data_IF_999365032714
#
_entry.id   IF_999365032714
#
_cell.length_a   1.000
_cell.length_b   1.000
_cell.length_c   1.000
_cell.angle_alpha   90.00
_cell.angle_beta   90.00
_cell.angle_gamma   90.00
#
_symmetry.space_group_name_H-M   'P 1'
#
loop_
_entity.id
_entity.type
_entity.pdbx_description
1 polymer ?
#
# COMPACT_ATOMS: atom_id res chain seq x y z
N UNK A 1 15.99 32.87 4.53
CA UNK A 1 15.47 32.19 5.47
C UNK A 1 14.99 30.32 5.26
N UNK A 2 16.31 29.84 5.79
CA UNK A 2 14.52 28.32 4.87
C UNK A 2 13.68 28.46 5.98
N UNK A 3 12.61 28.69 5.25
CA UNK A 3 11.68 28.11 5.58
C UNK A 3 11.16 26.39 6.27
N UNK A 4 11.20 25.81 7.23
CA UNK A 4 11.72 24.56 7.81
C UNK A 4 10.26 24.10 7.57
N UNK A 5 10.46 22.63 6.22
CA UNK A 5 9.65 21.71 6.36
C UNK A 5 8.87 21.38 7.52
N UNK A 6 7.56 21.32 7.55
CA UNK A 6 6.92 20.53 8.85
C UNK A 6 5.86 19.91 8.64
N UNK A 7 5.56 19.08 9.00
CA UNK A 7 4.45 17.70 8.53
C UNK A 7 3.39 18.73 9.41
N UNK A 8 2.03 18.19 8.47
CA UNK A 8 0.84 18.95 9.65
C UNK A 8 0.58 17.46 10.38
N UNK A 9 0.05 18.01 11.46
CA UNK A 9 -0.27 17.21 12.61
C UNK A 9 -1.90 17.25 13.29
N UNK A 10 -2.53 16.08 13.93
CA UNK A 10 -4.19 16.38 14.47
C UNK A 10 -5.03 15.92 13.33
N UNK A 11 -6.54 15.86 13.44
CA UNK A 11 -7.51 14.98 13.10
C UNK A 11 -8.29 16.77 12.54
N UNK A 12 -8.43 17.48 12.97
CA UNK A 12 -9.21 18.52 13.07
C UNK A 12 -10.13 19.37 11.82
N UNK A 13 -8.88 19.28 11.26
CA UNK A 13 -9.27 19.60 9.70
C UNK A 13 -9.64 18.14 8.51
N UNK A 14 -9.43 17.24 9.08
CA UNK A 14 -9.70 15.94 8.26
C UNK A 14 -11.21 15.89 7.88
N UNK A 15 -11.32 15.16 6.55
CA UNK A 15 -12.82 14.78 6.09
C UNK A 15 -13.15 13.79 6.30
N UNK A 16 -14.45 13.28 6.77
CA UNK A 16 -15.28 12.20 7.22
C UNK A 16 -16.32 12.21 6.21
N UNK A 17 -16.30 10.46 5.77
CA UNK A 17 -17.72 10.64 5.01
C UNK A 17 -18.29 8.98 5.43
N UNK A 18 -19.56 8.97 5.87
CA UNK A 18 -20.03 7.12 6.28
C UNK A 18 -19.30 7.21 6.85
N UNK A 19 -18.69 7.26 8.34
CA UNK A 19 -17.69 6.85 9.28
C UNK A 19 -16.27 6.51 8.55
N UNK A 20 -16.19 7.08 6.98
CA UNK A 20 -14.93 6.57 6.96
C UNK A 20 -14.10 7.99 7.32
N UNK A 21 -12.70 7.56 7.90
CA UNK A 21 -11.45 8.88 7.30
C UNK A 21 -11.03 8.50 6.03
N UNK A 22 -11.27 9.92 5.26
CA UNK A 22 -10.76 10.16 3.89
C UNK A 22 -9.16 10.38 4.25
N UNK A 23 -8.46 9.37 3.13
CA UNK A 23 -6.95 9.21 3.01
C UNK A 23 -6.66 9.83 1.51
N UNK A 24 -5.78 10.57 1.29
CA UNK A 24 -4.97 10.85 -0.06
C UNK A 24 -4.08 10.75 -0.11
N UNK A 25 -3.35 9.80 -1.07
CA UNK A 25 -2.01 9.71 -1.28
C UNK A 25 -1.54 9.23 -2.81
N UNK A 26 -0.39 8.77 -2.86
CA UNK A 26 0.17 8.55 -4.40
C UNK A 26 1.35 7.60 -3.67
N UNK A 27 1.48 6.52 -4.86
CA UNK A 27 2.94 5.79 -5.67
C UNK A 27 3.91 6.81 -6.36
N UNK A 28 4.66 7.27 -5.64
CA UNK A 28 5.72 8.15 -6.10
C UNK A 28 6.48 6.70 -6.98
N UNK A 29 6.77 7.33 -8.81
CA UNK A 29 7.51 6.31 -9.47
C UNK A 29 8.18 7.46 -9.84
N UNK A 30 9.78 6.65 -10.51
CA UNK A 30 10.44 7.11 -11.83
C UNK A 30 10.59 6.26 -12.50
N UNK A 31 11.35 6.17 -13.56
CA UNK A 31 11.80 5.89 -14.89
C UNK A 31 13.42 5.48 -14.47
N UNK A 32 14.01 4.56 -14.10
CA UNK A 32 15.43 4.38 -14.09
C UNK A 32 15.88 4.01 -15.44
N UNK A 33 16.36 4.86 -16.15
CA UNK A 33 16.90 5.11 -17.88
C UNK A 33 18.41 3.97 -17.92
N UNK A 34 18.81 4.55 -16.63
CA UNK A 34 20.45 3.78 -16.26
C UNK A 34 20.23 1.89 -16.32
N UNK A 35 19.24 0.97 -15.94
CA UNK A 35 19.24 -0.28 -15.85
C UNK A 35 19.50 -0.74 -17.51
N UNK A 36 20.01 -1.78 -18.11
CA UNK A 36 20.10 -2.50 -18.83
C UNK A 36 18.69 -3.24 -19.53
N UNK A 37 18.48 -2.44 -20.10
CA UNK A 37 16.93 -3.19 -20.93
C UNK A 37 16.98 -3.98 -21.59
N UNK A 38 17.20 -4.70 -22.12
CA UNK A 38 17.79 -5.99 -23.01
C UNK A 38 16.19 -6.71 -23.47
N UNK A 39 15.25 -6.33 -22.85
CA UNK A 39 13.77 -6.74 -23.14
C UNK A 39 13.12 -5.65 -23.65
N UNK A 40 13.61 -4.41 -23.65
CA UNK A 40 12.71 -3.20 -23.82
C UNK A 40 11.72 -2.69 -23.34
N UNK A 41 11.25 -3.38 -22.13
CA UNK A 41 9.86 -3.43 -21.05
C UNK A 41 10.14 -2.81 -20.12
N UNK A 42 8.96 -1.76 -20.37
CA UNK A 42 8.88 -0.22 -20.02
C UNK A 42 8.98 -0.53 -17.94
N UNK A 43 8.50 -1.74 -17.80
CA UNK A 43 8.20 -2.12 -16.68
C UNK A 43 9.35 -2.72 -15.81
N UNK A 44 10.34 -3.24 -16.68
CA UNK A 44 11.54 -3.50 -15.64
C UNK A 44 12.37 -1.99 -15.85
N UNK A 45 12.53 -0.72 -15.98
CA UNK A 45 12.92 0.43 -15.94
C UNK A 45 11.46 1.01 -14.75
N UNK A 46 10.90 0.39 -14.31
CA UNK A 46 9.65 1.12 -13.61
C UNK A 46 10.31 1.22 -12.05
N UNK A 47 10.59 1.96 -11.28
CA UNK A 47 11.06 2.01 -9.78
C UNK A 47 10.05 2.96 -9.42
N UNK A 48 9.44 2.53 -7.95
CA UNK A 48 8.58 2.79 -6.98
C UNK A 48 9.13 2.83 -5.63
N UNK A 49 8.26 4.09 -5.13
CA UNK A 49 9.36 4.88 -3.42
C UNK A 49 8.01 3.88 -2.24
N UNK A 50 8.72 3.35 -2.00
CA UNK A 50 7.34 2.56 -0.42
C UNK A 50 8.31 3.35 0.85
N UNK A 51 7.68 3.47 1.88
CA UNK A 51 7.89 3.86 3.21
C UNK A 51 7.79 2.76 4.10
N UNK A 52 9.06 2.82 5.31
CA UNK A 52 8.44 2.17 6.27
C UNK A 52 7.18 3.15 7.57
N UNK A 53 6.27 2.15 8.02
CA UNK A 53 5.49 2.15 8.91
C UNK A 53 6.07 3.20 9.75
N UNK A 54 5.59 3.95 10.33
CA UNK A 54 5.98 4.81 11.93
C UNK A 54 6.16 3.39 13.00
N UNK A 55 6.39 2.12 12.43
CA UNK A 55 6.50 1.14 13.61
C UNK A 55 7.52 0.04 13.04
N UNK A 56 7.78 0.36 12.06
CA UNK A 56 9.12 -0.14 11.46
C UNK A 56 8.72 -1.41 10.43
N UNK A 57 7.78 -1.96 10.92
CA UNK A 57 7.10 -3.44 10.33
C UNK A 57 6.93 -3.99 9.06
N UNK A 58 6.07 -2.63 7.94
CA UNK A 58 5.73 -2.73 7.11
C UNK A 58 6.16 -1.51 5.96
N UNK A 59 6.78 -2.00 4.79
CA UNK A 59 6.46 -1.10 3.83
C UNK A 59 5.11 -0.40 3.21
N UNK A 60 5.16 0.98 3.35
CA UNK A 60 3.73 1.36 2.68
C UNK A 60 3.78 2.45 1.75
N UNK A 61 2.80 3.29 1.40
CA UNK A 61 2.99 3.75 0.03
C UNK A 61 2.25 5.38 0.75
N UNK A 62 3.12 6.45 0.87
CA UNK A 62 3.18 7.65 1.41
C UNK A 62 1.55 8.02 1.25
N UNK A 63 0.42 8.29 2.35
CA UNK A 63 -0.53 8.77 2.30
C UNK A 63 -0.93 9.29 3.77
N UNK A 64 -1.76 10.67 3.85
CA UNK A 64 -2.49 10.39 5.30
C UNK A 64 -3.68 11.81 4.88
N UNK A 65 -4.28 12.15 5.72
CA UNK A 65 -5.67 12.65 6.09
C UNK A 65 -5.80 13.85 5.09
N UNK A 66 -6.94 13.63 4.58
CA UNK A 66 -7.48 14.76 3.47
C UNK A 66 -7.97 15.78 4.45
N UNK A 67 -7.70 16.99 4.51
CA UNK A 67 -8.12 18.19 4.77
C UNK A 67 -9.24 19.13 4.28
N UNK A 68 -9.48 20.07 4.71
CA UNK A 68 -10.85 20.36 4.51
C UNK A 68 -10.55 21.90 3.62
N UNK A 69 -8.82 22.73 3.90
CA UNK A 69 -8.52 23.33 3.10
C UNK A 69 -7.76 23.24 2.01
N UNK A 70 -7.56 21.74 1.48
CA UNK A 70 -6.72 21.55 0.06
C UNK A 70 -7.34 20.47 -0.66
N UNK A 71 -7.05 20.50 -1.73
CA UNK A 71 -7.52 19.61 -3.39
C UNK A 71 -6.93 17.86 -2.99
N UNK A 72 -7.53 17.26 -2.88
CA UNK A 72 -7.54 15.76 -2.90
C UNK A 72 -6.02 15.08 -3.58
N UNK A 73 -5.36 16.11 -4.33
CA UNK A 73 -4.20 15.61 -5.12
C UNK A 73 -3.15 16.58 -4.22
N UNK A 74 -3.79 18.01 -3.89
CA UNK A 74 -2.79 18.65 -3.17
C UNK A 74 -2.38 17.74 -1.90
N UNK A 75 -3.52 17.02 -1.20
CA UNK A 75 -3.30 16.13 0.01
C UNK A 75 -1.84 15.18 -0.52
N UNK A 76 -2.20 14.81 -1.43
CA UNK A 76 -1.14 13.36 -1.82
C UNK A 76 -0.06 13.71 -1.97
N UNK A 77 0.13 14.99 -2.57
CA UNK A 77 1.42 15.71 -2.75
C UNK A 77 2.21 16.06 -1.67
N UNK A 78 0.92 16.56 -0.66
CA UNK A 78 2.10 17.06 0.65
C UNK A 78 2.32 15.69 1.83
N UNK A 79 1.48 14.79 1.30
CA UNK A 79 1.79 13.51 2.36
C UNK A 79 3.17 12.45 1.31
N UNK A 80 3.08 12.96 0.44
CA UNK A 80 4.22 12.33 -0.46
C UNK A 80 6.03 13.16 -0.13
N UNK A 81 5.93 14.33 0.20
CA UNK A 81 6.61 15.25 0.66
C UNK A 81 7.12 15.12 1.71
N UNK A 82 6.13 15.11 2.87
CA UNK A 82 6.12 14.78 4.40
C UNK A 82 6.71 13.62 5.20
N UNK A 83 6.06 12.58 4.60
CA UNK A 83 6.13 11.36 4.58
C UNK A 83 7.44 10.71 4.15
N UNK A 84 7.83 11.44 2.48
CA UNK A 84 9.04 10.22 1.49
C UNK A 84 10.50 11.34 1.62
N UNK A 85 9.65 12.77 1.33
CA UNK A 85 10.21 13.54 1.70
C UNK A 85 10.59 13.97 -0.43
N UNK A 86 9.54 13.44 -1.10
CA UNK A 86 9.83 13.85 -2.55
C UNK A 86 8.64 14.78 -3.16
N UNK A 87 9.46 15.21 -4.26
CA UNK A 87 8.30 16.24 -4.64
C UNK A 87 7.84 15.38 -6.47
N UNK A 88 7.07 16.18 -6.77
CA UNK A 88 6.84 15.56 -8.35
C UNK A 88 5.46 16.39 -8.92
N UNK A 89 5.43 15.20 -10.65
CA UNK A 89 3.96 15.61 -10.69
C UNK A 89 2.78 14.66 -10.94
N UNK A 90 1.86 14.90 -10.02
CA UNK A 90 0.81 14.29 -9.85
C UNK A 90 0.05 13.92 -11.91
N UNK A 91 -0.66 12.96 -11.51
CA UNK A 91 -1.04 12.79 -12.48
C UNK A 91 -2.53 13.05 -12.55
N UNK A 92 -3.19 13.73 -13.47
CA UNK A 92 -4.82 14.29 -12.89
C UNK A 92 -5.99 12.94 -12.64
N UNK A 93 -5.12 11.38 -13.13
CA UNK A 93 -6.27 10.14 -12.76
C UNK A 93 -6.11 9.85 -11.70
N UNK A 94 -7.12 9.48 -10.52
CA UNK A 94 -7.10 8.39 -9.54
C UNK A 94 -6.51 7.02 -10.03
N UNK A 95 -5.12 6.49 -9.51
CA UNK A 95 -5.26 4.90 -9.94
C UNK A 95 -6.54 4.38 -9.58
N UNK A 96 -7.28 4.64 -8.31
CA UNK A 96 -8.33 4.25 -7.77
C UNK A 96 -8.64 4.40 -6.07
N UNK A 97 -9.73 4.18 -5.47
CA UNK A 97 -9.94 4.14 -4.34
C UNK A 97 -10.58 2.77 -3.94
N UNK A 98 -9.87 2.93 -2.51
CA UNK A 98 -10.00 1.63 -1.37
C UNK A 98 -10.31 2.30 -0.58
N UNK A 99 -11.20 0.89 0.47
CA UNK A 99 -11.28 1.36 1.76
C UNK A 99 -10.80 -0.46 2.77
N UNK A 100 -9.90 0.54 3.88
CA UNK A 100 -9.31 -0.02 4.32
C UNK A 100 -9.27 0.04 5.99
N UNK A 101 -8.42 -0.77 6.68
CA UNK A 101 -8.69 -0.26 8.20
C UNK A 101 -7.04 0.01 8.56
N UNK A 102 -6.96 0.99 9.71
CA UNK A 102 -6.09 1.16 9.86
C UNK A 102 -5.01 0.58 11.47
N UNK A 103 -4.24 0.45 11.06
CA UNK A 103 -3.48 -0.65 11.57
C UNK A 103 -3.76 -0.20 13.11
N UNK A 104 -3.88 0.46 13.48
CA UNK A 104 -4.22 0.75 15.14
C UNK A 104 -5.85 0.11 15.40
N UNK A 105 -6.75 -0.20 14.76
CA UNK A 105 -7.82 -1.37 14.97
C UNK A 105 -8.30 -2.09 14.58
N UNK A 106 -7.40 -2.67 13.95
CA UNK A 106 -7.49 -3.91 12.87
C UNK A 106 -8.17 -5.11 13.49
N UNK A 107 -7.83 -5.42 15.22
CA UNK A 107 -8.36 -6.53 16.18
C UNK A 107 -9.61 -6.01 16.68
N UNK A 108 -10.37 -4.63 16.68
CA UNK A 108 -11.44 -4.10 17.24
C UNK A 108 -12.85 -4.26 16.18
N UNK A 109 -13.89 -5.20 17.20
CA UNK A 109 -14.73 -5.17 16.96
C UNK A 109 -15.79 -3.94 16.37
N UNK A 110 -15.83 -3.41 14.91
CA UNK A 110 -16.74 -2.32 14.95
C UNK A 110 -16.29 -1.17 13.58
N UNK A 111 -16.92 -0.46 13.39
CA UNK A 111 -16.64 1.07 12.29
C UNK A 111 -15.01 1.81 12.73
N UNK A 112 -14.84 1.58 14.29
CA UNK A 112 -13.53 2.59 14.44
C UNK A 112 -12.23 2.20 12.96
N UNK A 113 -12.08 3.53 13.02
CA UNK A 113 -10.33 3.17 12.13
C UNK A 113 -11.20 3.03 10.65
N UNK A 114 -11.93 2.48 9.67
CA UNK A 114 -11.91 2.80 8.74
C UNK A 114 -11.81 4.02 7.74
N UNK A 115 -10.70 3.50 6.55
CA UNK A 115 -10.20 4.47 5.79
C UNK A 115 -10.55 4.52 4.56
N UNK A 116 -11.30 5.07 3.83
CA UNK A 116 -11.20 5.33 2.31
C UNK A 116 -10.16 6.46 1.89
N UNK A 117 -9.05 5.43 1.08
CA UNK A 117 -7.95 5.84 0.14
C UNK A 117 -8.15 6.00 -0.92
N UNK A 118 -7.92 7.28 -1.67
CA UNK A 118 -7.59 7.77 -2.81
C UNK A 118 -6.31 8.16 -3.38
N UNK A 119 -5.65 7.26 -3.94
CA UNK A 119 -4.46 7.32 -4.26
C UNK A 119 -4.17 7.76 -6.21
N UNK A 120 -2.90 7.91 -6.11
CA UNK A 120 -2.79 8.59 -7.31
C UNK A 120 -1.30 8.56 -7.78
N UNK A 121 -0.78 8.25 -9.31
CA UNK A 121 0.45 8.07 -9.61
C UNK A 121 1.13 10.02 -9.46
N UNK A 122 2.54 9.56 -8.60
CA UNK A 122 3.49 10.74 -8.76
C UNK A 122 4.54 10.85 -9.23
N UNK A 123 4.81 11.12 -10.42
CA UNK A 123 6.35 11.08 -11.45
C UNK A 123 7.14 12.25 -10.11
N UNK A 124 8.10 11.34 -9.30
CA UNK A 124 8.96 11.92 -8.83
C UNK A 124 10.09 13.04 -9.56
N UNK A 125 10.66 14.15 -9.30
CA UNK A 125 11.11 15.41 -9.93
C UNK A 125 12.47 15.56 -9.03
N UNK A 126 12.35 15.47 -7.54
CA UNK A 126 12.92 15.90 -6.46
C UNK A 126 13.02 14.88 -5.51
N UNK A 127 14.03 14.71 -4.91
CA UNK A 127 14.21 14.09 -3.53
C UNK A 127 15.16 14.53 -2.86
N UNK A 128 14.29 14.99 -1.27
CA UNK A 128 14.85 16.13 -0.78
C UNK A 128 15.81 14.98 0.45
N UNK A 129 16.72 16.08 0.87
CA UNK A 129 18.20 15.44 1.45
C UNK A 129 17.52 15.21 3.24
N UNK A 130 16.40 16.41 3.55
CA UNK A 130 15.38 16.13 4.65
C UNK A 130 14.03 16.82 4.52
N UNK A 131 13.23 15.80 5.19
CA UNK A 131 12.31 15.98 5.18
C UNK A 131 11.37 15.97 6.52
N UNK A 132 10.06 15.90 6.62
CA UNK A 132 9.28 16.09 8.01
C UNK A 132 9.22 14.99 8.49
N UNK A 133 9.21 14.01 8.42
CA UNK A 133 8.77 12.67 9.09
C UNK A 133 10.28 11.66 8.42
N UNK A 134 11.00 12.37 8.37
CA UNK A 134 12.35 11.56 8.16
C UNK A 134 12.72 10.46 9.01
N UNK A 135 12.47 10.97 10.37
CA UNK A 135 13.07 9.85 12.03
C UNK A 135 12.01 9.10 11.94
N UNK A 136 10.87 8.83 11.25
CA UNK A 136 9.99 7.77 11.70
C UNK A 136 9.70 7.27 10.12
N UNK A 137 10.05 7.68 9.42
CA UNK A 137 9.93 6.94 7.91
C UNK A 137 10.88 6.94 6.92
N UNK A 138 11.50 5.91 6.62
CA UNK A 138 12.25 5.57 5.30
C UNK A 138 12.14 5.23 4.48
N UNK A 139 13.05 6.50 3.70
CA UNK A 139 12.24 5.76 1.99
C UNK A 139 13.32 4.71 1.34
N UNK A 140 12.03 3.83 0.61
CA UNK A 140 13.28 2.73 -0.50
C UNK A 140 12.65 2.78 -2.31
N UNK A 141 13.64 2.94 -2.78
CA UNK A 141 13.09 3.24 -4.23
C UNK A 141 13.34 0.92 -4.44
N UNK A 142 11.87 0.80 -4.97
CA UNK A 142 11.90 -0.87 -5.20
C UNK A 142 11.25 -0.63 -6.81
N UNK A 143 11.93 -2.05 -7.43
CA UNK A 143 11.32 -2.30 -8.67
C UNK A 143 9.99 -2.78 -8.62
N UNK A 144 9.13 -2.70 -9.20
CA UNK A 144 7.33 -3.07 -9.94
C UNK A 144 7.29 -4.71 -8.70
N UNK A 145 8.48 -5.42 -9.03
CA UNK A 145 8.10 -6.68 -8.22
C UNK A 145 8.63 -6.81 -7.02
N UNK A 146 9.37 -6.44 -6.37
CA UNK A 146 9.75 -6.17 -5.21
C UNK A 146 8.64 -5.21 -4.08
N UNK A 147 8.51 -4.36 -4.78
CA UNK A 147 7.52 -3.84 -4.38
C UNK A 147 5.95 -4.20 -4.04
N UNK A 148 5.45 -5.29 -5.37
CA UNK A 148 4.62 -6.13 -5.27
C UNK A 148 4.98 -7.48 -4.05
N UNK A 149 5.62 -7.63 -3.81
CA UNK A 149 5.90 -8.84 -3.26
C UNK A 149 6.11 -8.31 -1.45
N UNK A 150 6.32 -6.69 -1.41
CA UNK A 150 6.48 -5.93 -0.18
C UNK A 150 5.01 -5.36 0.56
N UNK A 151 3.96 -5.73 -0.28
CA UNK A 151 2.53 -5.25 -0.25
C UNK A 151 1.65 -6.73 0.43
N UNK A 152 1.65 -5.87 1.95
CA UNK A 152 0.95 -6.29 2.97
C UNK A 152 -0.41 -6.57 2.66
N UNK A 153 -0.88 -5.97 1.88
CA UNK A 153 -2.80 -5.48 1.69
C UNK A 153 -2.84 -5.94 0.34
N UNK A 154 -3.79 -6.39 -0.39
CA UNK A 154 -4.63 -6.28 -1.52
C UNK A 154 -4.30 -5.36 -1.96
N UNK A 155 -4.99 -4.15 -1.76
CA UNK A 155 -5.21 -2.77 -2.20
C UNK A 155 -4.41 -1.89 -2.53
N UNK A 156 -2.93 -2.35 -2.33
CA UNK A 156 -1.76 -2.57 -2.08
C UNK A 156 -1.35 -2.57 -3.64
N UNK A 157 -1.53 -3.80 -3.58
CA UNK A 157 -1.15 -4.65 -5.04
C UNK A 157 -1.80 -4.65 -5.89
N UNK A 158 -3.50 -3.85 -5.94
CA UNK A 158 -4.47 -3.20 -6.68
C UNK A 158 -4.08 -2.00 -7.72
N UNK A 159 -3.35 -1.04 -6.74
CA UNK A 159 -2.69 0.13 -6.99
C UNK A 159 -1.34 0.29 -7.52
N UNK A 160 -0.61 -0.52 -7.33
CA UNK A 160 0.60 -0.85 -8.50
C UNK A 160 -0.05 -1.48 -9.68
N UNK A 161 -0.81 -2.65 -9.81
CA UNK A 161 -1.30 -3.32 -10.72
C UNK A 161 -2.00 -1.62 -11.79
N UNK A 162 -2.40 -0.51 -11.32
CA UNK A 162 -3.21 0.62 -11.91
C UNK A 162 -2.15 1.38 -12.39
N UNK A 163 -1.17 1.48 -11.68
CA UNK A 163 -0.18 2.17 -11.82
C UNK A 163 0.57 1.41 -13.09
N UNK A 164 0.79 0.12 -12.81
CA UNK A 164 1.84 -0.34 -14.27
C UNK A 164 0.84 -0.12 -15.31
N UNK A 165 -0.33 -0.11 -15.46
CA UNK A 165 -1.05 -0.51 -16.45
C UNK A 165 -1.52 1.08 -16.83
N UNK A 166 -1.13 2.39 -16.04
CA UNK A 166 -1.29 3.60 -16.50
C UNK A 166 0.13 4.03 -17.33
N UNK A 167 1.44 3.41 -16.73
CA UNK A 167 2.93 3.63 -17.49
C UNK A 167 3.36 2.55 -18.49
N UNK A 168 2.52 1.76 -18.30
CA UNK A 168 3.13 0.66 -19.35
C UNK A 168 2.29 0.24 -20.17
N UNK A 169 1.02 0.59 -20.12
CA UNK A 169 -0.29 -0.34 -21.21
C UNK A 169 -0.02 -1.55 -20.36
N UNK A 170 0.72 -1.83 -19.45
CA UNK A 170 0.53 -4.00 -19.27
C UNK A 170 0.47 -3.90 -17.55
N UNK A 171 -0.23 -4.84 -17.10
CA UNK A 171 -0.97 -5.39 -15.73
C UNK A 171 0.62 -6.15 -15.32
N UNK A 172 0.92 -5.67 -13.97
CA UNK A 172 2.07 -6.81 -13.31
C UNK A 172 1.65 -7.97 -13.62
N UNK A 173 2.67 -8.20 -14.37
CA UNK A 173 2.16 -10.21 -14.73
C UNK A 173 3.35 -11.10 -13.58
N UNK A 174 2.34 -11.44 -13.18
CA UNK A 174 3.10 -12.94 -12.20
C UNK A 174 4.06 -13.54 -13.45
N UNK A 175 5.32 -13.10 -13.38
CA UNK A 175 6.23 -14.54 -13.76
C UNK A 175 6.18 -15.32 -13.19
N UNK A 176 5.46 -16.73 -13.10
CA UNK A 176 5.45 -17.84 -12.18
C UNK A 176 6.99 -18.62 -12.66
N UNK A 177 7.34 -18.30 -11.71
CA UNK A 177 8.92 -18.65 -11.14
C UNK A 177 8.34 -20.65 -11.69
N UNK A 178 9.27 -20.85 -12.53
CA UNK A 178 9.59 -22.65 -12.56
C UNK A 178 9.41 -22.78 -11.44
N UNK A 179 9.01 -23.97 -11.12
CA UNK A 179 8.74 -24.88 -10.14
C UNK A 179 9.87 -25.32 -9.74
N UNK A 180 10.79 -24.85 -8.89
CA UNK A 180 12.09 -26.33 -8.24
C UNK A 180 11.29 -27.11 -7.43
N UNK A 181 11.10 -28.37 -7.88
CA UNK A 181 10.88 -29.20 -7.12
C UNK A 181 11.87 -29.51 -6.10
N UNK A 182 11.41 -29.41 -4.83
CA UNK A 182 12.36 -29.43 -3.81
C UNK A 182 11.68 -30.57 -3.23
N UNK A 183 12.01 -32.11 -3.60
CA UNK A 183 11.68 -33.06 -3.00
C UNK A 183 12.41 -33.18 -1.25
N UNK A 184 11.29 -33.03 -0.45
CA UNK A 184 11.25 -33.73 1.02
C UNK A 184 9.86 -33.69 1.57
N UNK A 185 10.20 -34.76 2.84
CA UNK A 185 9.41 -35.11 3.59
C UNK A 185 7.81 -34.54 3.83
N UNK A 186 7.13 -36.20 3.33
CA UNK A 186 5.91 -36.05 4.01
C UNK A 186 5.26 -36.18 5.25
N UNK A 187 5.37 -35.29 6.04
CA UNK A 187 4.67 -35.24 7.64
C UNK A 187 2.94 -35.52 7.33
N UNK A 188 2.47 -36.47 6.74
CA UNK A 188 0.95 -36.65 6.83
C UNK A 188 0.29 -36.59 8.12
N UNK A 189 -0.24 -35.32 8.40
CA UNK A 189 -1.09 -35.47 9.63
C UNK A 189 -2.65 -35.81 8.58
N UNK A 190 -2.92 -36.62 9.36
CA UNK A 190 -4.22 -36.98 8.90
C UNK A 190 -5.94 -36.34 9.18
N UNK A 191 -6.07 -36.57 8.80
CA UNK A 191 -7.52 -35.59 8.51
C UNK A 191 -8.55 -36.97 9.26
N UNK A 192 -9.39 -36.95 10.10
CA UNK A 192 -10.31 -37.75 10.36
C UNK A 192 -11.34 -37.46 9.12
N UNK A 193 -12.01 -37.79 8.47
CA UNK A 193 -12.96 -38.28 7.59
C UNK A 193 -14.45 -38.75 8.89
N UNK A 194 -15.26 -37.89 9.14
CA UNK A 194 -16.36 -37.62 10.07
C UNK A 194 -17.28 -39.44 9.13
N UNK A 195 -18.34 -40.01 10.06
CA UNK A 195 -19.29 -40.94 9.16
C UNK A 195 -20.36 -40.64 10.66
N UNK A 196 -21.61 -40.54 10.29
CA UNK A 196 -23.05 -41.62 10.66
C UNK A 196 -23.65 -40.48 12.28
N UNK A 197 -24.79 -39.55 12.29
CA UNK A 197 -25.57 -39.95 12.99
C UNK A 197 -26.49 -40.69 12.68
N UNK A 198 -27.16 -41.61 13.85
CA UNK A 198 -28.06 -42.76 14.03
C UNK A 198 -28.40 -42.22 15.19
N UNK A 199 -30.01 -41.85 15.22
CA UNK A 199 -30.87 -41.78 16.34
C UNK A 199 -30.87 -42.68 17.27
N UNK A 200 -31.40 -42.36 18.62
CA UNK A 200 -32.29 -42.53 19.53
C UNK A 200 -32.36 -41.82 21.03
N UNK A 201 -33.68 -41.29 21.07
CA UNK A 201 -34.40 -41.80 22.58
C UNK A 201 -33.77 -41.90 23.38
N UNK A 202 -34.06 -40.72 24.61
CA UNK A 202 -35.20 -41.05 26.20
C UNK A 202 -34.62 -40.81 27.03
N UNK A 203 -35.00 -40.82 28.14
CA UNK A 203 -34.92 -40.37 29.96
C UNK A 203 -33.31 -39.37 30.39
N UNK A 204 -34.15 -38.63 30.89
CA UNK A 204 -34.44 -38.32 32.36
C UNK A 204 -33.35 -38.83 33.67
N UNK A 205 -33.42 -37.48 34.32
CA UNK A 205 -33.57 -37.19 35.87
C UNK A 205 -31.93 -36.98 36.38
N UNK A 206 -32.00 -36.17 37.32
CA UNK A 206 -30.96 -35.42 38.51
C UNK A 206 -30.49 -34.30 38.24
#
# INVERSE_FOLDING_TARGET
MSSTLQARTGRHLQRYENHFRLVAGCIPYRINRHVDNPTGDLLSMLEVLMITSPNQHDLVFPKGGWENDEAMDEAASREALEEAGVRGIIHDSLLGVWEFRSKSKQNLCGQEGACRGYMFALEVNEELEFWPEQSTHDRKWLNVWEAWKLCRYDWMREALNSLSILITGKPVRLVAVPEISESTSLFCLVKPSGTECVDSAINAFC
#
